data_IF_219081036767
#
_entry.id   IF_219081036767
#
_cell.length_a   1.000
_cell.length_b   1.000
_cell.length_c   1.000
_cell.angle_alpha   90.00
_cell.angle_beta   90.00
_cell.angle_gamma   90.00
#
_symmetry.space_group_name_H-M   'P 1'
#
loop_
_entity.id
_entity.type
_entity.pdbx_description
1 polymer ?
#
# COMPACT_ATOMS: atom_id res chain seq x y z
N UNK A 1 -61.38 25.56 14.32
CA UNK A 1 -60.17 25.35 14.00
C UNK A 1 -58.50 24.44 14.74
N UNK A 2 -58.13 23.42 14.42
CA UNK A 2 -57.69 22.68 15.29
C UNK A 2 -55.96 23.18 14.89
N UNK A 3 -55.39 22.96 16.07
CA UNK A 3 -53.74 23.16 15.68
C UNK A 3 -53.15 22.38 14.89
N UNK A 4 -52.71 22.63 14.06
CA UNK A 4 -51.33 21.31 13.79
C UNK A 4 -50.32 21.50 14.78
N UNK A 5 -50.05 20.39 15.35
CA UNK A 5 -48.55 20.10 15.93
C UNK A 5 -47.42 19.62 14.63
N UNK A 6 -46.97 20.28 14.62
CA UNK A 6 -45.55 19.80 13.88
C UNK A 6 -44.65 18.89 14.61
N UNK A 7 -44.40 17.59 14.49
CA UNK A 7 -44.07 16.82 15.05
C UNK A 7 -42.65 16.89 14.29
N UNK A 8 -41.83 16.70 14.82
CA UNK A 8 -39.92 17.23 14.47
C UNK A 8 -39.84 15.24 14.61
N UNK A 9 -39.75 14.35 14.17
CA UNK A 9 -39.40 13.15 14.04
C UNK A 9 -37.92 13.16 14.59
N UNK A 10 -37.06 11.96 15.09
CA UNK A 10 -36.16 12.01 14.87
C UNK A 10 -35.19 11.60 13.25
N UNK A 11 -34.26 11.97 13.30
CA UNK A 11 -33.90 12.51 11.94
C UNK A 11 -32.47 10.62 12.50
N UNK A 12 -32.49 10.02 12.22
CA UNK A 12 -32.16 8.47 12.05
C UNK A 12 -30.69 9.25 11.22
N UNK A 13 -29.65 9.35 11.48
CA UNK A 13 -28.67 9.42 11.10
C UNK A 13 -28.23 7.98 10.06
N UNK A 14 -28.16 8.37 8.59
CA UNK A 14 -27.76 6.74 7.80
C UNK A 14 -26.28 6.20 8.67
N UNK A 15 -26.40 5.54 9.37
CA UNK A 15 -25.29 4.18 9.92
C UNK A 15 -24.10 3.87 9.34
N UNK A 16 -22.42 4.55 9.09
CA UNK A 16 -22.11 4.10 7.91
C UNK A 16 -22.10 2.63 7.87
N UNK A 17 -21.61 2.40 6.70
CA UNK A 17 -21.61 0.99 5.94
C UNK A 17 -20.88 0.20 6.37
N UNK A 18 -21.10 -1.05 7.29
CA UNK A 18 -20.43 -2.03 7.56
C UNK A 18 -19.02 -2.49 6.88
N UNK A 19 -17.55 -2.11 7.57
CA UNK A 19 -16.79 -2.45 6.62
C UNK A 19 -16.70 -3.55 6.58
N UNK A 20 -16.79 -4.08 5.07
CA UNK A 20 -16.44 -5.49 4.45
C UNK A 20 -15.07 -5.25 4.24
N UNK A 21 -15.12 -6.28 4.61
CA UNK A 21 -13.16 -7.52 4.34
C UNK A 21 -12.45 -6.51 5.00
N UNK A 22 -11.60 -7.03 5.88
CA UNK A 22 -10.63 -6.97 6.86
C UNK A 22 -9.39 -6.74 5.44
N UNK A 23 -9.12 -5.23 4.95
CA UNK A 23 -7.98 -4.65 4.25
C UNK A 23 -7.00 -4.72 5.06
N UNK A 24 -6.37 -5.56 5.15
CA UNK A 24 -4.63 -5.87 5.45
C UNK A 24 -3.76 -4.78 5.90
N UNK A 25 -3.66 -4.18 6.88
CA UNK A 25 -2.78 -2.71 7.34
C UNK A 25 -2.14 -2.57 5.96
N UNK A 26 -1.68 -1.24 5.50
CA UNK A 26 0.01 -1.18 4.74
C UNK A 26 1.23 -1.75 5.06
N UNK A 27 1.40 -1.96 6.41
CA UNK A 27 2.41 -2.65 6.91
C UNK A 27 2.83 -4.60 6.64
N UNK A 28 0.89 -4.94 6.88
CA UNK A 28 1.19 -5.96 6.52
C UNK A 28 1.21 -6.21 4.66
N UNK A 29 0.61 -6.08 4.06
CA UNK A 29 1.25 -5.80 2.78
C UNK A 29 2.52 -6.07 2.48
N UNK A 30 3.15 -4.64 3.04
CA UNK A 30 4.52 -4.47 2.58
C UNK A 30 5.45 -5.83 2.92
N UNK A 31 5.19 -6.08 3.94
CA UNK A 31 6.03 -6.91 5.36
C UNK A 31 5.60 -8.45 4.08
N UNK A 32 4.19 -8.94 3.54
CA UNK A 32 3.65 -10.04 2.92
C UNK A 32 4.83 -9.65 1.41
N UNK A 33 4.86 -8.76 0.84
CA UNK A 33 5.25 -8.46 -0.25
C UNK A 33 6.95 -8.52 -0.54
N UNK A 34 7.74 -8.08 0.90
CA UNK A 34 8.77 -8.28 1.12
C UNK A 34 9.30 -9.53 0.90
N UNK A 35 8.37 -10.52 2.15
CA UNK A 35 8.41 -11.98 2.39
C UNK A 35 8.42 -12.78 1.26
N UNK A 36 7.63 -12.54 0.85
CA UNK A 36 6.84 -13.51 -0.82
C UNK A 36 7.91 -13.46 -1.66
N UNK A 37 8.56 -12.46 -2.20
CA UNK A 37 9.95 -12.03 -2.76
C UNK A 37 10.84 -12.50 -2.31
N UNK A 38 11.40 -12.97 -1.50
CA UNK A 38 12.59 -13.29 -0.59
C UNK A 38 12.40 -14.89 -0.44
N UNK A 39 11.31 -15.26 -0.02
CA UNK A 39 10.72 -16.66 -0.30
C UNK A 39 11.13 -17.41 -1.85
N UNK A 40 10.21 -17.00 -2.65
CA UNK A 40 10.25 -16.93 -4.25
C UNK A 40 12.09 -17.20 -4.50
N UNK A 41 12.99 -16.25 -4.37
CA UNK A 41 14.22 -16.48 -4.72
C UNK A 41 14.46 -18.04 -3.83
N UNK A 42 14.17 -18.13 -2.40
CA UNK A 42 14.98 -19.04 -1.67
C UNK A 42 14.43 -20.67 -2.54
N UNK A 43 13.33 -20.61 -2.82
CA UNK A 43 12.86 -21.51 -3.35
C UNK A 43 13.57 -21.63 -4.81
N UNK A 44 13.49 -20.59 -5.53
CA UNK A 44 14.22 -21.33 -6.66
C UNK A 44 15.48 -21.28 -6.88
N UNK A 45 16.32 -21.31 -5.50
CA UNK A 45 17.67 -21.47 -5.51
C UNK A 45 17.85 -22.54 -4.74
N UNK A 46 17.07 -23.04 -4.23
CA UNK A 46 16.49 -23.95 -3.60
C UNK A 46 16.61 -25.53 -4.50
N UNK A 47 15.68 -24.80 -5.34
CA UNK A 47 15.40 -26.19 -6.12
C UNK A 47 16.32 -26.27 -7.68
N UNK A 48 17.03 -25.33 -7.66
CA UNK A 48 18.45 -25.35 -8.73
C UNK A 48 19.85 -26.09 -8.14
N UNK A 49 20.27 -25.82 -7.11
CA UNK A 49 20.65 -26.71 -6.19
C UNK A 49 20.49 -28.06 -6.33
N UNK A 50 19.51 -28.46 -6.01
CA UNK A 50 19.21 -29.28 -5.85
C UNK A 50 19.18 -30.21 -7.54
N UNK A 51 18.30 -29.97 -8.22
CA UNK A 51 18.43 -30.20 -9.50
C UNK A 51 20.16 -30.46 -10.59
N UNK A 52 20.88 -29.54 -9.37
CA UNK A 52 22.09 -29.44 -10.10
C UNK A 52 22.60 -30.76 -9.77
N UNK A 53 22.81 -30.74 -8.62
CA UNK A 53 23.47 -31.99 -7.55
C UNK A 53 22.91 -33.30 -7.59
N UNK A 54 21.14 -33.32 -7.83
CA UNK A 54 21.12 -34.51 -8.19
C UNK A 54 21.12 -35.23 -9.89
N UNK A 55 21.31 -34.22 -11.02
CA UNK A 55 22.32 -34.73 -12.50
C UNK A 55 23.54 -35.01 -12.17
N UNK A 56 24.16 -34.33 -11.17
CA UNK A 56 25.55 -34.43 -11.10
C UNK A 56 26.01 -36.09 -10.46
N UNK A 57 24.94 -36.36 -9.59
CA UNK A 57 25.03 -37.43 -9.08
C UNK A 57 25.06 -38.32 -9.77
N UNK A 58 23.50 -38.50 -10.65
CA UNK A 58 23.00 -39.45 -11.55
C UNK A 58 24.01 -39.78 -12.56
N UNK A 59 24.89 -38.80 -13.21
CA UNK A 59 25.77 -38.49 -14.41
C UNK A 59 26.89 -39.14 -13.86
N UNK A 60 27.32 -38.98 -12.58
CA UNK A 60 29.10 -39.86 -11.96
C UNK A 60 28.28 -41.49 -11.61
N UNK A 61 26.98 -41.60 -11.45
CA UNK A 61 26.54 -42.80 -11.55
C UNK A 61 26.78 -43.79 -12.79
N UNK A 62 25.92 -43.22 -13.73
CA UNK A 62 26.32 -43.58 -15.36
C UNK A 62 27.55 -43.71 -15.42
N UNK A 63 28.62 -42.77 -15.41
CA UNK A 63 30.19 -42.50 -16.02
C UNK A 63 31.00 -44.30 -15.26
N UNK A 64 30.57 -44.53 -13.65
CA UNK A 64 30.92 -45.45 -12.98
C UNK A 64 30.76 -46.66 -13.63
N UNK A 65 29.33 -46.86 -14.10
CA UNK A 65 29.03 -48.36 -15.07
C UNK A 65 29.52 -48.23 -16.09
N UNK A 66 29.44 -47.01 -17.11
CA UNK A 66 30.31 -47.42 -18.12
C UNK A 66 31.31 -48.05 -18.46
N UNK A 67 32.30 -47.06 -16.74
CA UNK A 67 34.01 -47.26 -17.19
C UNK A 67 33.83 -48.71 -16.28
N UNK A 68 33.40 -49.38 -15.74
CA UNK A 68 32.77 -50.83 -15.34
C UNK A 68 32.83 -51.46 -16.29
N UNK A 69 32.21 -51.57 -17.18
CA UNK A 69 31.52 -52.10 -18.13
C UNK A 69 32.93 -52.10 -19.27
N UNK A 70 33.14 -51.00 -19.33
CA UNK A 70 34.38 -51.02 -20.37
C UNK A 70 35.60 -51.56 -19.78
N UNK A 71 36.21 -51.87 -18.68
CA UNK A 71 37.22 -52.43 -18.23
C UNK A 71 37.01 -53.83 -17.83
N UNK A 72 35.68 -54.71 -17.54
CA UNK A 72 35.56 -55.85 -17.78
C UNK A 72 35.75 -56.34 -19.26
N UNK A 73 35.02 -55.35 -20.68
CA UNK A 73 34.94 -55.68 -21.49
C UNK A 73 36.54 -55.98 -22.08
N UNK A 74 37.32 -54.65 -22.06
CA UNK A 74 38.98 -54.38 -22.57
C UNK A 74 39.93 -55.58 -22.09
N UNK A 75 39.68 -56.22 -20.56
CA UNK A 75 40.51 -56.45 -19.44
C UNK A 75 40.29 -58.14 -20.58
N UNK A 76 39.54 -58.73 -21.13
CA UNK A 76 39.77 -59.59 -21.48
C UNK A 76 38.98 -60.86 -20.84
N UNK A 77 39.00 -60.13 -19.34
CA UNK A 77 38.30 -61.52 -18.42
C UNK A 77 37.38 -62.54 -18.72
N UNK A 78 36.61 -61.47 -19.11
CA UNK A 78 34.70 -62.08 -19.91
C UNK A 78 34.80 -63.21 -20.68
N UNK A 79 36.16 -62.91 -21.52
CA UNK A 79 36.30 -64.29 -22.80
C UNK A 79 37.18 -65.46 -22.12
N UNK A 80 38.10 -65.07 -21.27
CA UNK A 80 38.95 -65.84 -20.54
C UNK A 80 38.05 -67.15 -19.45
N UNK A 81 37.91 -66.24 -18.44
CA UNK A 81 36.88 -66.81 -17.27
C UNK A 81 35.78 -65.72 -17.17
N UNK A 82 34.59 -66.09 -17.52
CA UNK A 82 33.59 -65.54 -17.27
C UNK A 82 32.86 -65.26 -15.54
N UNK A 83 33.09 -66.49 -15.31
CA UNK A 83 32.89 -66.51 -13.32
C UNK A 83 33.52 -65.67 -13.04
N UNK A 84 34.63 -65.82 -12.66
CA UNK A 84 35.52 -65.20 -12.03
C UNK A 84 35.47 -63.55 -11.87
N UNK A 85 35.48 -63.53 -13.67
CA UNK A 85 35.12 -62.31 -14.32
C UNK A 85 34.23 -61.74 -13.72
N UNK A 86 33.12 -62.01 -13.33
CA UNK A 86 31.91 -61.81 -12.70
C UNK A 86 31.87 -61.26 -11.27
N UNK A 87 32.58 -63.11 -10.63
CA UNK A 87 32.55 -62.77 -8.74
C UNK A 87 33.55 -61.88 -8.68
N UNK A 88 34.25 -61.50 -9.34
CA UNK A 88 35.05 -60.00 -9.22
C UNK A 88 34.47 -58.85 -8.82
N UNK A 89 33.61 -58.65 -9.54
CA UNK A 89 32.67 -57.54 -9.50
C UNK A 89 31.41 -57.45 -8.21
N UNK A 90 31.14 -58.69 -7.59
CA UNK A 90 30.46 -58.60 -6.13
C UNK A 90 31.75 -58.15 -4.84
N UNK A 91 32.83 -57.49 -5.13
CA UNK A 91 33.26 -57.02 -4.02
C UNK A 91 33.84 -55.50 -4.54
N UNK A 92 32.83 -55.32 -5.17
CA UNK A 92 32.68 -53.84 -5.34
C UNK A 92 31.04 -53.62 -5.85
N UNK A 93 30.58 -52.50 -5.24
CA UNK A 93 29.10 -51.59 -5.12
C UNK A 93 28.55 -52.08 -6.63
N UNK A 94 28.79 -53.22 -7.27
CA UNK A 94 28.06 -53.25 -8.90
C UNK A 94 27.53 -54.53 -8.42
N UNK A 95 26.37 -55.10 -8.91
CA UNK A 95 25.84 -55.90 -9.60
C UNK A 95 25.78 -56.60 -10.77
N UNK A 96 26.55 -57.33 -11.09
CA UNK A 96 26.92 -57.79 -12.38
C UNK A 96 25.97 -59.06 -12.95
N UNK A 97 25.70 -59.41 -14.30
CA UNK A 97 25.24 -60.32 -14.92
C UNK A 97 25.92 -60.26 -16.30
N UNK A 98 26.36 -62.17 -16.53
CA UNK A 98 27.06 -61.95 -18.41
C UNK A 98 25.85 -63.26 -18.35
N UNK A 99 25.06 -62.94 -19.82
CA UNK A 99 24.31 -63.83 -20.06
C UNK A 99 24.76 -64.20 -21.80
N UNK A 100 25.41 -65.52 -21.96
CA UNK A 100 25.51 -66.38 -23.03
C UNK A 100 24.95 -66.07 -23.89
N UNK A 101 24.88 -66.51 -25.71
CA UNK A 101 24.24 -66.98 -26.68
C UNK A 101 24.02 -68.39 -26.46
N UNK A 102 24.41 -68.99 -25.41
CA UNK A 102 24.23 -71.11 -25.03
C UNK A 102 23.42 -70.83 -23.61
N UNK A 103 22.61 -69.70 -23.29
CA UNK A 103 21.94 -69.87 -22.09
C UNK A 103 22.77 -69.87 -20.72
N UNK A 104 23.96 -69.78 -20.51
CA UNK A 104 24.83 -69.93 -19.34
C UNK A 104 24.69 -68.43 -18.64
N UNK A 105 24.23 -68.34 -17.58
CA UNK A 105 24.17 -67.19 -16.88
C UNK A 105 25.01 -66.99 -15.38
N UNK A 106 26.10 -66.14 -15.74
CA UNK A 106 26.89 -66.00 -14.82
C UNK A 106 26.33 -64.53 -13.80
N UNK A 107 26.40 -64.65 -12.40
CA UNK A 107 25.39 -63.50 -11.72
C UNK A 107 26.51 -63.07 -10.50
N UNK A 108 27.19 -62.22 -10.33
CA UNK A 108 27.62 -61.70 -8.57
C UNK A 108 26.48 -60.62 -8.92
N UNK A 109 26.02 -60.88 -7.56
CA UNK A 109 24.99 -60.20 -6.52
C UNK A 109 25.19 -59.96 -5.65
N UNK A 110 25.09 -58.65 -4.79
CA UNK A 110 25.34 -58.08 -3.64
C UNK A 110 24.05 -58.91 -2.65
N UNK A 111 24.53 -59.10 -1.63
CA UNK A 111 23.33 -60.28 -0.38
C UNK A 111 22.43 -59.38 -1.03
N UNK A 112 20.75 -59.79 -1.11
CA UNK A 112 19.83 -59.60 -1.02
C UNK A 112 19.21 -58.75 -2.21
N UNK A 113 20.08 -58.70 -3.32
CA UNK A 113 19.82 -57.49 -4.82
C UNK A 113 19.63 -58.53 -5.50
N UNK A 114 18.76 -58.71 -6.37
CA UNK A 114 18.27 -58.97 -7.58
C UNK A 114 18.38 -57.79 -9.00
N UNK A 115 19.26 -57.99 -9.94
CA UNK A 115 19.13 -57.87 -11.10
C UNK A 115 18.02 -57.50 -11.69
N UNK A 116 17.31 -56.21 -12.02
CA UNK A 116 15.90 -56.15 -12.26
C UNK A 116 15.33 -56.34 -13.92
N UNK A 117 15.75 -57.15 -14.27
CA UNK A 117 15.20 -57.65 -15.79
C UNK A 117 13.86 -57.19 -16.39
N UNK A 118 13.98 -56.17 -16.96
CA UNK A 118 12.81 -55.72 -17.79
C UNK A 118 12.54 -55.82 -19.15
N UNK A 119 11.76 -54.76 -19.94
CA UNK A 119 11.44 -55.20 -21.56
C UNK A 119 12.69 -54.50 -22.23
N UNK A 120 14.15 -53.45 -21.75
CA UNK A 120 14.68 -53.26 -22.25
C UNK A 120 15.86 -54.06 -22.26
N UNK A 121 16.21 -54.42 -21.48
CA UNK A 121 17.31 -55.34 -20.74
C UNK A 121 17.06 -56.40 -21.60
N UNK A 122 15.69 -57.08 -21.84
CA UNK A 122 15.29 -58.15 -22.98
C UNK A 122 15.85 -57.78 -24.32
N UNK A 123 15.46 -57.08 -24.64
CA UNK A 123 15.51 -56.45 -26.18
C UNK A 123 17.36 -56.66 -25.80
N UNK A 124 18.24 -56.13 -25.03
CA UNK A 124 19.62 -55.86 -25.28
C UNK A 124 19.94 -57.37 -24.89
N UNK A 125 19.60 -57.93 -24.75
CA UNK A 125 19.72 -59.65 -24.35
C UNK A 125 19.52 -60.49 -26.18
N UNK A 126 18.47 -60.41 -26.45
CA UNK A 126 18.21 -60.64 -27.96
C UNK A 126 18.58 -60.03 -29.03
N UNK A 127 19.34 -59.10 -28.54
CA UNK A 127 20.39 -58.37 -29.92
C UNK A 127 19.63 -57.04 -30.76
N UNK A 128 18.44 -56.88 -30.06
CA UNK A 128 17.41 -56.09 -30.57
C UNK A 128 17.98 -54.16 -30.71
N UNK A 129 18.94 -54.16 -29.03
CA UNK A 129 19.06 -52.96 -28.56
C UNK A 129 20.79 -53.19 -28.27
N UNK A 130 21.09 -52.78 -28.40
CA UNK A 130 23.00 -52.35 -28.62
C UNK A 130 23.26 -51.91 -27.16
N UNK A 131 22.46 -50.96 -26.59
CA UNK A 131 22.73 -50.92 -25.08
C UNK A 131 21.05 -50.04 -24.68
N UNK A 132 21.37 -50.25 -23.35
CA UNK A 132 20.15 -49.60 -22.28
C UNK A 132 20.47 -49.04 -21.20
N UNK A 133 19.75 -47.93 -20.59
CA UNK A 133 20.69 -47.58 -19.44
C UNK A 133 19.32 -46.57 -18.68
N UNK A 134 18.89 -47.60 -17.55
CA UNK A 134 17.68 -47.19 -16.85
C UNK A 134 17.58 -47.04 -15.34
N UNK A 135 16.74 -46.50 -14.99
CA UNK A 135 16.76 -46.81 -13.33
C UNK A 135 15.16 -47.66 -12.91
N UNK A 136 15.76 -48.71 -12.37
CA UNK A 136 14.41 -49.69 -11.91
C UNK A 136 14.58 -49.94 -10.68
N UNK A 137 13.63 -50.56 -9.95
CA UNK A 137 13.78 -50.89 -8.66
C UNK A 137 14.81 -50.46 -7.42
N UNK A 138 14.89 -48.78 -7.86
CA UNK A 138 16.14 -48.10 -6.88
C UNK A 138 17.71 -48.28 -7.09
N UNK A 139 17.45 -49.33 -8.61
CA UNK A 139 18.66 -49.51 -9.03
C UNK A 139 18.74 -48.41 -10.48
N UNK A 140 20.12 -48.34 -10.91
CA UNK A 140 20.70 -47.73 -12.24
C UNK A 140 20.90 -49.25 -12.86
N UNK A 141 20.54 -48.98 -13.88
CA UNK A 141 21.28 -50.84 -14.70
C UNK A 141 21.55 -50.10 -16.12
N UNK A 142 22.75 -50.49 -16.60
CA UNK A 142 23.18 -50.84 -17.79
C UNK A 142 23.43 -51.66 -18.40
N UNK A 143 22.80 -52.36 -19.79
CA UNK A 143 22.87 -53.61 -20.47
C UNK A 143 23.98 -53.16 -21.76
N UNK A 144 24.58 -54.07 -21.73
CA UNK A 144 25.38 -53.99 -23.30
C UNK A 144 25.27 -55.09 -23.60
N UNK A 145 25.19 -55.20 -25.44
CA UNK A 145 24.93 -56.51 -25.80
C UNK A 145 26.45 -56.22 -27.07
N UNK A 146 26.98 -57.14 -26.34
CA UNK A 146 28.81 -57.19 -26.49
C UNK A 146 28.92 -58.10 -28.39
N UNK A 147 29.72 -57.80 -28.78
CA UNK A 147 30.30 -58.08 -30.20
C UNK A 147 30.31 -59.58 -30.26
N UNK A 148 30.73 -60.59 -29.10
CA UNK A 148 30.33 -62.03 -29.17
C UNK A 148 29.00 -62.76 -29.01
N UNK A 149 28.09 -61.87 -29.27
CA UNK A 149 27.03 -62.17 -28.69
C UNK A 149 25.96 -62.60 -27.70
N UNK A 150 27.12 -62.50 -26.57
CA UNK A 150 26.39 -61.92 -25.19
C UNK A 150 26.29 -60.96 -24.52
N UNK A 151 25.65 -60.68 -23.50
CA UNK A 151 25.04 -59.21 -22.94
C UNK A 151 25.32 -59.33 -21.72
N UNK A 152 26.06 -58.27 -21.10
CA UNK A 152 26.75 -57.55 -20.20
C UNK A 152 25.56 -57.04 -19.31
N UNK A 153 25.32 -56.98 -17.91
CA UNK A 153 24.14 -56.72 -17.33
C UNK A 153 25.04 -55.91 -15.81
N UNK A 154 24.77 -54.47 -15.80
CA UNK A 154 25.60 -54.17 -14.43
C UNK A 154 24.55 -53.06 -13.84
N UNK A 155 24.23 -53.33 -12.48
CA UNK A 155 23.57 -52.29 -11.99
C UNK A 155 24.47 -51.80 -10.71
N UNK A 156 23.89 -50.47 -9.93
CA UNK A 156 24.28 -50.15 -8.86
C UNK A 156 23.00 -49.57 -8.33
N UNK A 157 22.69 -49.82 -6.71
CA UNK A 157 21.97 -48.80 -6.07
C UNK A 157 21.95 -47.97 -5.92
N UNK A 158 21.15 -47.39 -6.24
CA UNK A 158 20.83 -45.74 -6.02
C UNK A 158 20.15 -45.13 -4.42
N UNK A 159 20.34 -46.38 -3.37
CA UNK A 159 19.99 -46.28 -2.06
C UNK A 159 20.78 -45.14 -1.70
N UNK A 160 22.33 -45.14 -1.28
CA UNK A 160 23.15 -44.16 -0.60
C UNK A 160 23.08 -42.70 -1.57
N UNK A 161 22.51 -42.61 -2.95
CA UNK A 161 22.69 -41.01 -3.99
C UNK A 161 20.90 -40.53 -3.54
N UNK A 162 20.34 -41.63 -3.04
CA UNK A 162 18.71 -40.89 -2.66
C UNK A 162 19.14 -40.79 -0.96
N UNK A 163 19.66 -41.07 -0.47
CA UNK A 163 20.11 -40.63 1.21
C UNK A 163 20.53 -39.36 0.85
N UNK A 164 21.85 -38.91 0.21
CA UNK A 164 22.03 -37.81 0.26
C UNK A 164 21.30 -36.91 -0.61
N UNK A 165 20.70 -36.94 -1.55
CA UNK A 165 19.41 -36.10 -1.76
C UNK A 165 18.44 -35.94 -0.85
N UNK A 166 18.08 -36.62 0.09
CA UNK A 166 17.11 -36.52 0.72
C UNK A 166 17.20 -35.50 2.08
N UNK A 167 18.84 -35.66 2.76
CA UNK A 167 19.92 -35.21 3.76
C UNK A 167 19.87 -33.56 2.74
N UNK A 168 19.83 -33.65 1.68
CA UNK A 168 20.23 -32.39 0.93
C UNK A 168 18.74 -31.64 0.92
N UNK A 169 17.61 -31.98 0.49
CA UNK A 169 16.48 -31.25 0.65
C UNK A 169 16.60 -30.93 1.89
N UNK A 170 16.47 -31.65 2.77
CA UNK A 170 15.84 -31.31 4.65
C UNK A 170 16.96 -30.10 4.65
N UNK A 171 17.79 -30.25 4.39
CA UNK A 171 19.42 -29.02 5.12
C UNK A 171 18.26 -27.46 4.07
N UNK A 172 18.47 -27.74 2.83
CA UNK A 172 17.85 -26.68 2.10
C UNK A 172 16.42 -26.50 2.35
N UNK A 173 15.59 -27.04 2.95
CA UNK A 173 14.46 -26.82 3.71
C UNK A 173 14.60 -26.21 4.99
N UNK A 174 15.58 -26.50 5.83
CA UNK A 174 15.87 -25.95 6.88
C UNK A 174 16.47 -24.07 6.95
N UNK A 175 17.18 -24.32 6.18
CA UNK A 175 18.03 -23.12 6.33
C UNK A 175 17.29 -22.33 5.58
N UNK A 176 16.75 -22.73 3.96
CA UNK A 176 15.57 -21.66 3.56
C UNK A 176 14.27 -20.87 4.14
N UNK A 177 14.08 -22.46 5.32
CA UNK A 177 13.03 -21.50 6.30
C UNK A 177 13.60 -20.76 7.17
N UNK A 178 14.47 -20.82 7.84
CA UNK A 178 15.52 -19.82 8.74
C UNK A 178 15.09 -18.33 7.12
N UNK A 179 16.10 -18.51 6.83
CA UNK A 179 16.16 -17.30 5.82
C UNK A 179 14.67 -16.99 5.64
N UNK A 180 13.73 -17.01 5.39
CA UNK A 180 12.44 -16.82 4.84
C UNK A 180 11.77 -16.07 6.29
N UNK A 181 12.01 -17.16 7.48
CA UNK A 181 11.64 -16.42 8.57
C UNK A 181 12.57 -15.37 9.50
N UNK A 182 13.97 -15.10 9.15
CA UNK A 182 14.58 -13.70 9.33
C UNK A 182 14.32 -12.87 8.18
N UNK A 183 14.12 -13.08 6.95
CA UNK A 183 13.51 -12.21 6.28
C UNK A 183 12.17 -11.06 6.48
N UNK A 184 11.09 -12.05 7.18
CA UNK A 184 9.60 -11.82 7.37
C UNK A 184 10.10 -11.21 9.01
N UNK A 185 11.11 -11.06 9.75
CA UNK A 185 11.26 -10.51 11.03
C UNK A 185 12.11 -9.36 10.63
N UNK A 186 13.07 -9.28 9.58
CA UNK A 186 13.67 -7.82 9.04
C UNK A 186 12.77 -6.87 8.86
N UNK A 187 12.26 -7.64 7.51
CA UNK A 187 10.73 -6.60 7.00
C UNK A 187 9.96 -6.06 7.85
N UNK A 188 9.16 -7.01 8.51
CA UNK A 188 8.55 -6.42 10.18
C UNK A 188 8.89 -5.14 10.41
N UNK A 189 10.28 -5.18 10.95
CA UNK A 189 11.38 -4.45 11.80
C UNK A 189 10.88 -2.89 10.48
N UNK A 190 11.86 -2.90 9.62
CA UNK A 190 11.88 -1.80 8.70
C UNK A 190 10.35 -1.12 8.17
N UNK A 191 9.37 -2.15 7.89
CA UNK A 191 7.53 -1.40 7.98
C UNK A 191 7.32 -0.91 8.90
N UNK A 192 7.75 -1.28 10.44
CA UNK A 192 7.06 -0.69 11.70
C UNK A 192 8.12 0.50 11.67
N UNK A 193 9.02 0.48 11.54
CA UNK A 193 9.80 1.74 11.40
C UNK A 193 9.79 3.01 10.64
N UNK A 194 9.46 2.18 9.12
CA UNK A 194 9.69 3.33 8.26
C UNK A 194 7.96 3.90 8.11
N UNK A 195 6.75 3.18 8.96
CA UNK A 195 5.50 3.44 8.39
C UNK A 195 5.16 4.38 10.14
N UNK A 196 5.82 4.43 10.76
CA UNK A 196 5.63 5.45 12.33
C UNK A 196 5.38 6.71 11.82
N UNK A 197 5.84 7.60 11.71
CA UNK A 197 5.30 8.82 10.99
C UNK A 197 4.12 9.16 10.12
N UNK A 198 3.71 8.36 9.36
CA UNK A 198 2.60 8.14 8.54
C UNK A 198 1.56 7.50 9.82
N UNK A 199 1.63 6.60 11.27
CA UNK A 199 0.55 6.89 11.82
C UNK A 199 0.69 7.97 12.94
N UNK A 200 2.01 8.88 13.14
CA UNK A 200 1.33 9.64 13.66
C UNK A 200 0.89 10.93 12.95
N UNK A 201 0.95 11.05 11.48
CA UNK A 201 0.31 11.81 10.81
C UNK A 201 -1.42 11.84 11.21
N UNK A 202 -1.40 10.31 11.07
CA UNK A 202 -3.11 10.12 10.86
C UNK A 202 -3.65 10.38 12.28
N UNK A 203 -3.23 10.14 13.63
CA UNK A 203 -3.36 10.19 14.88
C UNK A 203 -3.39 12.31 15.09
N UNK A 204 -2.57 12.58 14.58
CA UNK A 204 -2.78 14.14 14.79
C UNK A 204 -4.00 14.66 14.06
N UNK A 205 -4.16 14.14 12.61
CA UNK A 205 -5.73 14.50 12.03
C UNK A 205 -6.83 14.00 12.66
N UNK A 206 -6.65 12.79 13.33
CA UNK A 206 -8.00 12.62 13.69
C UNK A 206 -8.11 13.20 15.56
N UNK A 207 -7.08 13.62 15.81
CA UNK A 207 -6.77 14.59 17.19
C UNK A 207 -7.50 15.36 17.02
N UNK A 208 -7.21 16.48 15.51
CA UNK A 208 -7.48 18.23 15.25
C UNK A 208 -9.06 18.02 15.00
N UNK A 209 -9.56 17.22 14.39
CA UNK A 209 -10.92 16.78 13.66
C UNK A 209 -12.15 16.48 15.35
N UNK A 210 -11.37 15.92 16.26
CA UNK A 210 -12.00 15.55 17.55
C UNK A 210 -11.83 16.71 18.56
N UNK A 211 -10.88 17.50 18.24
CA UNK A 211 -10.64 18.39 19.55
C UNK A 211 -9.98 19.58 19.36
N UNK A 212 -9.66 20.20 17.73
CA UNK A 212 -9.43 21.19 17.39
C UNK A 212 -7.97 21.79 17.89
N UNK A 213 -7.22 20.75 18.43
CA UNK A 213 -5.54 20.75 18.62
C UNK A 213 -4.35 21.08 17.76
N UNK A 214 -4.46 21.95 17.08
CA UNK A 214 -3.74 22.45 16.28
C UNK A 214 -2.38 22.64 16.61
N UNK A 215 -2.02 21.37 17.52
CA UNK A 215 -0.21 21.69 17.97
C UNK A 215 1.00 20.84 16.58
N UNK A 216 1.85 21.70 16.56
CA UNK A 216 2.93 20.39 15.87
C UNK A 216 2.93 19.34 15.89
N UNK A 217 3.13 18.66 14.83
CA UNK A 217 3.65 17.48 14.94
C UNK A 217 5.52 17.34 14.90
N UNK A 218 6.29 16.92 15.93
CA UNK A 218 7.15 16.94 15.79
C UNK A 218 7.89 16.20 14.33
N UNK A 219 8.76 16.54 13.62
CA UNK A 219 9.55 16.64 12.21
C UNK A 219 10.67 15.26 13.07
N UNK A 220 10.80 14.45 12.21
CA UNK A 220 11.85 13.58 12.26
C UNK A 220 12.79 13.35 11.07
N UNK A 221 13.85 12.81 11.01
CA UNK A 221 14.68 12.92 9.78
C UNK A 221 14.73 14.30 8.47
N UNK A 222 15.25 13.64 7.39
CA UNK A 222 14.82 14.68 6.01
C UNK A 222 14.50 13.86 4.99
N UNK A 223 13.38 12.49 4.98
CA UNK A 223 13.27 11.83 4.34
C UNK A 223 11.48 12.74 3.43
N UNK A 224 11.29 12.11 2.63
CA UNK A 224 9.80 12.45 1.85
C UNK A 224 8.54 12.58 3.22
N UNK A 225 8.72 11.55 4.14
CA UNK A 225 7.96 11.92 5.22
C UNK A 225 8.46 12.96 5.99
N UNK A 226 9.20 13.58 6.22
CA UNK A 226 9.83 14.56 7.11
C UNK A 226 9.06 15.66 6.31
N UNK A 227 9.44 15.62 5.25
CA UNK A 227 8.81 17.00 4.13
C UNK A 227 7.40 17.09 4.52
N UNK A 228 6.63 15.83 4.06
CA UNK A 228 4.97 15.18 4.25
C UNK A 228 4.60 16.12 5.94
N UNK A 229 5.26 15.57 6.80
CA UNK A 229 5.28 16.30 8.49
C UNK A 229 5.28 17.98 8.59
N UNK A 230 6.41 18.33 7.45
CA UNK A 230 6.41 19.97 7.63
C UNK A 230 5.50 20.17 6.86
N UNK A 231 4.80 20.08 5.87
CA UNK A 231 3.43 20.48 5.21
C UNK A 231 2.39 20.31 6.13
N UNK A 232 2.43 19.59 6.53
CA UNK A 232 0.86 19.39 7.80
C UNK A 232 1.28 20.14 8.44
N UNK A 233 2.76 20.75 9.48
CA UNK A 233 2.47 21.88 9.86
C UNK A 233 2.48 23.12 9.73
N UNK A 234 3.13 23.25 8.06
CA UNK A 234 2.32 24.37 7.62
C UNK A 234 1.02 24.68 7.58
N UNK A 235 -0.05 24.13 7.25
CA UNK A 235 -1.03 23.94 7.16
C UNK A 235 -1.59 23.80 8.51
N UNK A 236 -1.30 23.33 9.91
CA UNK A 236 -1.90 23.31 11.03
C UNK A 236 -1.80 24.75 11.53
N UNK A 237 -0.53 25.50 10.94
CA UNK A 237 -0.20 27.00 11.26
C UNK A 237 -1.43 28.11 10.80
N UNK A 238 -1.44 27.48 9.44
CA UNK A 238 -2.44 28.34 8.78
C UNK A 238 -3.65 28.65 9.07
N UNK A 239 -4.22 27.41 9.83
CA UNK A 239 -5.71 26.86 10.19
C UNK A 239 -5.31 27.76 11.62
N UNK A 240 -4.66 27.72 12.33
CA UNK A 240 -4.43 28.41 13.75
C UNK A 240 -4.71 29.46 13.46
N UNK A 241 -3.99 30.57 12.68
CA UNK A 241 -4.15 31.87 12.39
C UNK A 241 -5.37 32.39 11.50
N UNK A 242 -5.74 31.12 10.87
CA UNK A 242 -6.97 31.61 10.42
C UNK A 242 -8.58 31.88 11.59
N UNK A 243 -8.08 30.96 12.26
CA UNK A 243 -9.17 30.88 13.50
C UNK A 243 -8.87 32.45 14.73
N UNK A 244 -7.51 32.55 14.78
CA UNK A 244 -7.01 33.12 15.30
C UNK A 244 -7.67 34.85 14.94
N UNK A 245 -7.70 34.76 13.37
CA UNK A 245 -8.24 36.15 13.07
C UNK A 245 -10.04 35.93 13.29
N UNK A 246 -10.27 35.18 12.66
CA UNK A 246 -11.73 34.84 12.92
C UNK A 246 -12.67 35.44 14.27
N UNK A 247 -11.51 34.55 15.20
CA UNK A 247 -12.02 34.68 16.63
C UNK A 247 -12.17 36.57 17.27
N UNK A 248 -10.75 37.13 16.83
CA UNK A 248 -10.63 38.78 17.18
C UNK A 248 -11.65 39.46 16.51
N UNK A 249 -11.96 38.66 15.01
CA UNK A 249 -13.08 39.84 14.28
C UNK A 249 -14.21 39.47 15.31
N UNK A 250 -14.51 38.28 15.59
CA UNK A 250 -15.91 38.56 16.44
C UNK A 250 -15.94 39.24 17.46
N UNK A 251 -14.18 38.93 18.52
CA UNK A 251 -14.65 39.78 19.34
C UNK A 251 -14.88 41.10 18.90
N UNK A 252 -14.03 41.87 18.82
CA UNK A 252 -13.79 43.13 18.15
C UNK A 252 -15.13 43.52 17.74
N UNK A 253 -16.21 43.02 16.33
CA UNK A 253 -17.68 43.35 16.27
C UNK A 253 -18.17 43.07 16.94
N UNK A 254 -17.83 42.35 18.60
CA UNK A 254 -18.87 42.15 19.66
C UNK A 254 -18.75 43.70 19.94
N UNK A 255 -17.68 44.18 20.30
CA UNK A 255 -17.03 45.20 21.16
C UNK A 255 -18.10 46.91 20.55
N UNK A 256 -17.64 46.70 19.25
CA UNK A 256 -18.08 47.82 18.27
C UNK A 256 -19.46 47.98 18.16
N UNK A 257 -20.62 46.85 17.99
CA UNK A 257 -21.93 46.74 17.92
C UNK A 257 -22.22 46.99 19.53
N UNK A 258 -21.67 46.78 20.89
CA UNK A 258 -22.39 47.05 21.84
C UNK A 258 -22.15 48.79 22.56
N UNK A 259 -21.60 49.11 21.51
CA UNK A 259 -21.85 50.60 21.93
C UNK A 259 -22.56 51.53 21.36
N UNK A 260 -22.92 51.06 20.00
CA UNK A 260 -24.25 52.17 19.58
C UNK A 260 -25.85 51.30 20.17
N UNK A 261 -25.41 49.80 20.56
CA UNK A 261 -26.62 49.59 20.72
C UNK A 261 -27.27 49.80 22.15
N UNK A 262 -26.27 49.90 23.37
CA UNK A 262 -26.70 50.40 24.43
C UNK A 262 -26.77 52.07 24.53
N UNK A 263 -26.71 52.82 23.42
CA UNK A 263 -26.82 54.25 23.51
C UNK A 263 -28.15 53.95 22.96
N UNK A 264 -28.82 53.27 21.84
CA UNK A 264 -29.73 53.55 21.28
C UNK A 264 -30.65 52.74 22.15
N UNK A 265 -30.47 51.68 23.03
CA UNK A 265 -31.45 51.42 24.16
C UNK A 265 -31.64 52.43 25.27
N UNK A 266 -30.78 52.97 25.21
CA UNK A 266 -31.19 54.54 26.29
C UNK A 266 -31.89 55.12 25.89
N UNK A 267 -32.35 55.48 24.67
CA UNK A 267 -32.52 57.02 23.97
C UNK A 267 -33.81 56.05 23.52
N UNK A 268 -34.27 54.97 23.32
CA UNK A 268 -35.31 54.07 23.38
C UNK A 268 -36.25 54.57 25.04
N UNK A 269 -35.29 53.90 25.93
CA UNK A 269 -36.02 53.83 26.88
C UNK A 269 -36.26 55.48 27.74
N UNK A 270 -35.72 56.19 27.45
CA UNK A 270 -35.92 57.96 27.42
C UNK A 270 -37.15 58.25 26.71
N UNK A 271 -37.79 58.17 25.26
CA UNK A 271 -38.63 58.03 24.73
C UNK A 271 -39.96 57.22 25.30
N UNK A 272 -39.51 56.34 25.35
CA UNK A 272 -40.62 55.52 26.07
C UNK A 272 -41.48 56.14 27.84
N UNK A 273 -40.27 56.59 28.45
CA UNK A 273 -40.65 57.16 29.62
C UNK A 273 -40.68 58.69 29.41
N UNK A 274 -40.61 59.50 28.62
CA UNK A 274 -41.36 60.69 28.10
C UNK A 274 -42.86 60.62 27.45
N UNK A 275 -43.23 59.49 27.07
CA UNK A 275 -44.38 58.97 26.49
C UNK A 275 -45.54 58.15 27.37
N UNK A 276 -45.21 57.92 28.91
CA UNK A 276 -46.02 57.30 30.13
C UNK A 276 -46.86 58.43 30.15
N UNK A 277 -48.10 57.91 30.96
CA UNK A 277 -49.08 58.64 31.43
C UNK A 277 -48.67 59.10 32.70
N UNK A 278 -48.67 60.33 32.92
CA UNK A 278 -48.25 61.66 33.72
C UNK A 278 -46.71 61.97 34.18
N UNK A 279 -45.97 61.69 33.11
CA UNK A 279 -44.46 61.83 33.11
C UNK A 279 -44.71 63.04 32.61
N UNK A 280 -43.39 64.15 33.33
CA UNK A 280 -42.96 65.50 32.62
C UNK A 280 -42.95 65.91 31.19
N UNK A 281 -43.88 65.80 30.29
CA UNK A 281 -44.07 66.33 28.79
C UNK A 281 -42.02 67.15 28.66
N UNK A 282 -41.24 66.84 27.46
CA UNK A 282 -39.87 66.97 27.33
C UNK A 282 -40.67 68.16 26.04
N UNK A 283 -39.79 68.88 25.84
CA UNK A 283 -39.73 70.28 25.20
C UNK A 283 -40.16 69.30 23.79
N UNK A 284 -40.72 69.97 22.66
CA UNK A 284 -40.93 69.52 21.45
C UNK A 284 -39.54 69.22 20.62
N UNK A 285 -38.69 70.28 20.59
CA UNK A 285 -37.29 70.23 20.15
C UNK A 285 -36.25 68.88 20.70
N UNK A 286 -36.19 68.38 21.97
CA UNK A 286 -35.52 67.54 22.59
C UNK A 286 -35.86 66.50 22.61
N UNK A 287 -37.73 66.16 21.64
CA UNK A 287 -38.15 64.97 21.87
C UNK A 287 -37.79 65.04 19.71
N UNK A 288 -37.71 65.63 19.16
CA UNK A 288 -37.33 65.80 17.51
C UNK A 288 -35.72 65.48 17.72
N UNK A 289 -35.22 65.86 18.81
CA UNK A 289 -33.53 65.50 18.82
C UNK A 289 -33.31 64.02 19.18
N UNK A 290 -34.12 63.47 20.07
CA UNK A 290 -33.96 62.18 20.86
C UNK A 290 -34.50 60.96 19.69
N UNK A 291 -35.41 61.66 18.94
CA UNK A 291 -36.17 60.66 17.74
C UNK A 291 -34.57 60.65 16.36
N UNK A 292 -33.89 61.76 16.06
CA UNK A 292 -33.39 62.27 15.43
C UNK A 292 -31.85 60.93 15.62
N UNK A 293 -31.63 60.77 16.91
CA UNK A 293 -30.52 60.22 17.38
C UNK A 293 -30.60 58.90 17.29
N UNK A 294 -31.93 58.43 17.21
CA UNK A 294 -32.27 56.79 17.58
C UNK A 294 -32.48 56.07 15.81
N UNK A 295 -32.70 57.53 15.13
CA UNK A 295 -32.78 57.37 13.23
C UNK A 295 -31.11 57.02 13.01
N UNK A 296 -30.77 57.78 13.61
CA UNK A 296 -28.88 57.69 13.43
C UNK A 296 -28.43 56.51 13.40
N UNK A 297 -28.54 55.68 15.17
CA UNK A 297 -27.84 54.52 15.46
C UNK A 297 -28.03 53.64 14.83
N UNK A 298 -29.26 53.66 14.13
CA UNK A 298 -29.74 52.68 13.74
C UNK A 298 -29.31 52.39 11.98
N UNK A 299 -29.14 53.97 11.71
CA UNK A 299 -28.40 53.81 10.18
C UNK A 299 -26.66 53.53 10.40
N UNK A 300 -26.24 53.51 11.64
CA UNK A 300 -24.56 53.72 11.91
C UNK A 300 -24.41 52.25 12.15
N UNK A 301 -25.19 51.39 13.11
CA UNK A 301 -25.26 49.98 12.84
C UNK A 301 -25.64 49.19 11.76
N UNK A 302 -26.52 49.21 10.90
CA UNK A 302 -26.57 49.28 10.04
C UNK A 302 -25.38 48.65 8.71
N UNK A 303 -24.72 50.08 8.88
CA UNK A 303 -23.69 50.36 8.38
C UNK A 303 -22.80 49.22 8.73
N UNK A 304 -22.03 49.14 10.18
CA UNK A 304 -21.61 48.08 10.57
C UNK A 304 -21.40 46.97 10.57
N UNK A 305 -22.76 46.66 10.38
CA UNK A 305 -23.01 45.26 10.02
C UNK A 305 -22.59 44.96 8.84
N UNK A 306 -23.26 45.99 7.40
CA UNK A 306 -22.93 45.77 6.12
C UNK A 306 -21.22 45.30 5.70
N UNK A 307 -20.36 46.29 6.57
CA UNK A 307 -19.05 46.64 6.82
C UNK A 307 -18.32 44.81 7.35
N UNK A 308 -18.99 44.14 8.66
CA UNK A 308 -19.00 43.11 8.85
C UNK A 308 -19.42 41.69 7.85
N UNK A 309 -20.49 41.80 7.15
CA UNK A 309 -20.63 40.75 6.05
C UNK A 309 -19.67 40.91 5.09
N UNK A 310 -19.24 42.31 4.56
CA UNK A 310 -18.50 42.57 3.39
C UNK A 310 -17.00 41.84 4.12
N UNK A 311 -16.32 42.05 4.86
CA UNK A 311 -15.34 41.76 5.35
C UNK A 311 -15.43 40.14 6.14
N UNK A 312 -16.14 39.58 5.84
CA UNK A 312 -16.49 38.31 6.46
C UNK A 312 -16.34 37.38 4.87
N UNK A 313 -16.51 37.94 3.77
CA UNK A 313 -16.95 37.91 2.28
C UNK A 313 -16.02 37.80 1.52
N UNK A 314 -15.05 38.48 1.85
CA UNK A 314 -13.71 38.53 0.94
C UNK A 314 -12.76 37.83 1.76
N UNK A 315 -12.58 37.04 3.21
CA UNK A 315 -12.08 36.13 3.44
C UNK A 315 -12.12 34.38 2.96
N UNK A 316 -13.62 34.62 2.19
CA UNK A 316 -13.98 33.48 1.95
C UNK A 316 -14.04 33.71 0.47
N UNK A 317 -13.63 34.22 -0.42
CA UNK A 317 -13.68 34.38 -1.94
C UNK A 317 -12.31 34.28 -2.31
N UNK A 318 -11.54 33.26 -3.02
CA UNK A 318 -10.92 33.60 -3.99
C UNK A 318 -11.14 34.42 -5.13
N UNK A 319 -10.81 36.11 -5.20
CA UNK A 319 -11.07 36.89 -6.05
C UNK A 319 -11.06 36.31 -7.04
N UNK A 320 -12.04 35.96 -8.43
CA UNK A 320 -11.57 35.88 -9.40
C UNK A 320 -11.15 37.05 -10.07
N UNK A 321 -9.96 36.99 -10.42
CA UNK A 321 -9.80 38.32 -10.94
C UNK A 321 -10.26 37.98 -12.34
N UNK A 322 -11.52 38.62 -13.20
CA UNK A 322 -11.29 38.75 -14.43
C UNK A 322 -11.36 40.13 -15.43
N UNK A 323 -11.23 40.15 -16.21
CA UNK A 323 -11.85 41.20 -17.03
C UNK A 323 -12.60 42.75 -16.62
N UNK A 324 -12.54 43.70 -16.29
CA UNK A 324 -13.59 44.15 -15.81
C UNK A 324 -13.61 46.11 -16.73
N UNK A 325 -15.11 46.10 -17.22
CA UNK A 325 -14.96 47.31 -17.76
C UNK A 325 -15.33 47.89 -16.94
N UNK A 326 -14.43 49.44 -16.47
CA UNK A 326 -14.88 50.82 -15.58
C UNK A 326 -16.30 51.31 -15.98
N UNK A 327 -16.24 51.68 -17.37
CA UNK A 327 -17.68 51.70 -17.79
C UNK A 327 -18.96 51.37 -16.95
N UNK A 328 -19.17 50.23 -17.43
CA UNK A 328 -20.08 49.11 -16.31
C UNK A 328 -20.37 49.45 -15.21
N UNK A 329 -19.31 49.65 -14.64
CA UNK A 329 -19.33 49.91 -12.86
C UNK A 329 -19.65 51.02 -12.85
N UNK A 330 -19.49 52.23 -13.40
CA UNK A 330 -19.68 53.36 -13.18
C UNK A 330 -21.14 53.76 -13.35
N UNK A 331 -21.94 52.72 -14.66
CA UNK A 331 -22.79 52.90 -15.42
C UNK A 331 -23.76 52.18 -14.13
N UNK A 332 -23.64 51.33 -13.75
CA UNK A 332 -24.06 50.29 -12.53
C UNK A 332 -24.26 51.08 -11.22
N UNK A 333 -23.27 51.93 -11.01
CA UNK A 333 -23.07 52.70 -9.88
C UNK A 333 -23.63 53.72 -9.96
N UNK A 334 -24.30 54.80 -11.09
CA UNK A 334 -24.75 56.27 -11.60
C UNK A 334 -26.25 55.43 -11.63
N UNK A 335 -27.00 54.24 -12.05
CA UNK A 335 -27.98 53.61 -11.71
C UNK A 335 -28.60 54.05 -10.52
N UNK A 336 -27.83 53.16 -9.27
CA UNK A 336 -27.83 52.98 -8.07
C UNK A 336 -28.34 54.40 -7.22
N UNK A 337 -27.46 55.33 -7.90
CA UNK A 337 -27.31 56.66 -7.29
C UNK A 337 -28.39 57.38 -7.64
N UNK A 338 -28.98 57.43 -8.84
CA UNK A 338 -29.98 57.85 -9.38
C UNK A 338 -31.50 57.78 -9.22
N UNK A 339 -31.67 55.93 -8.94
CA UNK A 339 -32.79 55.71 -7.56
C UNK A 339 -32.97 55.98 -6.33
N UNK A 340 -32.03 56.81 -5.77
CA UNK A 340 -32.01 57.24 -4.83
C UNK A 340 -31.98 58.94 -4.52
N UNK A 341 -31.91 59.79 -5.31
CA UNK A 341 -31.51 60.48 -6.07
C UNK A 341 -31.80 61.74 -7.28
N UNK A 342 -33.37 61.68 -7.22
CA UNK A 342 -33.94 61.96 -8.46
C UNK A 342 -33.56 63.94 -8.80
N UNK A 343 -32.93 64.15 -8.05
CA UNK A 343 -32.59 65.77 -7.98
C UNK A 343 -31.65 66.16 -8.58
N UNK A 344 -30.80 65.25 -8.54
CA UNK A 344 -29.42 65.61 -9.14
C UNK A 344 -29.04 65.30 -10.34
N UNK A 345 -28.86 66.30 -11.52
CA UNK A 345 -28.51 65.91 -12.38
C UNK A 345 -26.94 65.37 -13.12
N UNK A 346 -26.61 64.28 -13.37
CA UNK A 346 -24.93 63.91 -13.38
C UNK A 346 -24.86 63.57 -14.35
N UNK A 347 -23.59 64.72 -14.94
CA UNK A 347 -22.68 64.95 -16.18
C UNK A 347 -21.55 63.82 -16.23
N UNK A 348 -21.46 62.90 -17.05
CA UNK A 348 -20.32 61.71 -17.20
C UNK A 348 -20.14 61.16 -18.25
N UNK A 349 -18.86 61.20 -18.06
CA UNK A 349 -18.00 61.09 -19.51
C UNK A 349 -16.78 60.29 -19.29
N UNK A 350 -17.17 59.11 -19.42
CA UNK A 350 -16.46 57.73 -19.16
C UNK A 350 -15.73 57.25 -20.71
N UNK A 351 -13.94 57.08 -20.42
CA UNK A 351 -13.51 56.56 -21.66
C UNK A 351 -13.89 54.78 -21.20
N UNK A 352 -13.78 54.20 -21.64
CA UNK A 352 -13.73 52.48 -21.62
C UNK A 352 -12.17 51.95 -21.31
N UNK A 353 -12.17 51.58 -20.33
CA UNK A 353 -11.07 51.22 -19.53
C UNK A 353 -11.03 49.83 -18.79
N UNK A 354 -10.51 48.75 -19.05
CA UNK A 354 -10.16 47.56 -18.21
C UNK A 354 -9.56 47.21 -17.61
N UNK A 355 -9.74 46.46 -16.28
CA UNK A 355 -8.80 46.37 -15.31
C UNK A 355 -9.17 45.12 -14.68
N UNK A 356 -7.98 44.35 -14.77
CA UNK A 356 -8.20 43.37 -13.48
C UNK A 356 -8.87 43.22 -12.41
N UNK A 357 -9.76 42.91 -12.10
CA UNK A 357 -10.22 42.76 -10.61
C UNK A 357 -11.72 42.07 -10.63
N UNK A 358 -12.40 42.03 -9.51
CA UNK A 358 -13.52 41.67 -9.05
C UNK A 358 -14.66 42.47 -9.78
N UNK A 359 -15.10 42.25 -10.45
CA UNK A 359 -16.43 42.97 -11.14
C UNK A 359 -17.96 43.18 -10.54
#
# INVERSE_FOLDING_TARGET
MPAQKFGFGPRTMPRPPLATASSLSLRWRVMLLGMSMVAMVVVLMAVAVYAVVSRALYDDIDNQLHSRARLLIESGSLAADPGKAIEGTAYSDVNAMLINPGRSIYTANQEGQTLPLGEPEKGVVQGELLMSLRTANHQRVLALHLTNGSSLLISKSLAPTSQVLKRLGTVLLIVGGLGVAVAAMAGGAVARAGLRPVARLTEAAERVARTDDLRPIPVFGSDELARLTEAFNMMLRALAESRERQARLVTDAGHELRTPLTSLRTNVELLMASMAPGAPRLPEEEMAGLRADVIAQIEELSTLVGDLVDLTRDEAGSVIHEPVDLSDVVDRSLERVRRRRNDIEFDVSVTGWQVYGDG
#
